data_IF_362247859823
#
_entry.id   IF_362247859823
#
_cell.length_a   1.000
_cell.length_b   1.000
_cell.length_c   1.000
_cell.angle_alpha   90.00
_cell.angle_beta   90.00
_cell.angle_gamma   90.00
#
_symmetry.space_group_name_H-M   'P 1'
#
loop_
_entity.id
_entity.type
_entity.pdbx_description
1 polymer ?
#
# COMPACT_ATOMS: atom_id res chain seq x y z
N UNK A 1 -5.52 10.72 -7.86
CA UNK A 1 -5.84 11.72 -6.83
C UNK A 1 -3.84 12.64 -6.94
N UNK A 2 -3.91 13.82 -6.90
CA UNK A 2 -2.82 14.51 -6.47
C UNK A 2 -2.89 14.81 -5.49
N UNK A 3 -1.87 14.69 -3.66
CA UNK A 3 -1.74 15.07 -2.93
C UNK A 3 -0.55 15.90 -2.63
N UNK A 4 -0.37 16.82 -1.31
CA UNK A 4 0.50 17.46 -1.00
C UNK A 4 1.97 17.57 -2.38
N UNK A 5 2.53 18.44 -3.09
CA UNK A 5 3.66 18.26 -3.48
C UNK A 5 4.66 19.18 -3.02
N UNK A 6 6.25 18.19 -3.18
CA UNK A 6 7.29 18.72 -2.48
C UNK A 6 7.56 18.23 -1.09
N UNK A 7 6.45 16.93 -0.52
CA UNK A 7 7.02 17.22 0.87
C UNK A 7 7.70 15.27 0.78
N UNK A 8 8.93 15.91 1.18
CA UNK A 8 9.50 14.53 1.25
C UNK A 8 8.96 13.47 2.47
N UNK A 9 9.53 12.31 2.61
CA UNK A 9 8.82 11.06 3.17
C UNK A 9 10.04 11.73 4.62
N UNK A 10 9.32 11.29 5.95
CA UNK A 10 10.18 10.45 6.93
C UNK A 10 10.54 9.44 7.07
N UNK A 11 11.42 9.72 6.27
CA UNK A 11 12.34 8.02 6.17
C UNK A 11 12.77 7.36 7.52
N UNK A 12 12.74 7.51 8.88
CA UNK A 12 12.81 7.33 9.80
C UNK A 12 11.67 6.56 10.48
N UNK A 13 10.43 6.92 9.73
CA UNK A 13 8.96 6.17 10.09
C UNK A 13 8.90 4.91 10.12
N UNK A 14 8.54 4.04 11.02
CA UNK A 14 8.49 2.55 10.72
C UNK A 14 6.86 2.15 10.37
N UNK A 15 7.13 1.30 9.51
CA UNK A 15 5.70 0.87 9.29
C UNK A 15 5.38 -0.15 9.73
N UNK A 16 3.70 -0.96 9.63
CA UNK A 16 3.36 -2.28 9.67
C UNK A 16 3.28 -2.67 8.06
N UNK A 17 3.96 -3.80 8.02
CA UNK A 17 3.60 -5.07 6.81
C UNK A 17 2.18 -5.10 6.51
N UNK A 18 1.60 -4.98 5.38
CA UNK A 18 -0.04 -4.90 5.20
C UNK A 18 -0.07 -6.17 5.08
N UNK A 19 0.16 -7.21 5.74
CA UNK A 19 -0.07 -9.14 5.86
C UNK A 19 -0.35 -9.40 6.91
N UNK A 20 -1.28 -9.97 7.56
CA UNK A 20 -1.25 -10.58 8.85
C UNK A 20 0.04 -10.97 9.59
N UNK A 21 0.02 -11.14 11.04
CA UNK A 21 1.46 -11.02 11.30
C UNK A 21 1.46 -12.26 12.27
N UNK A 22 0.36 -13.26 11.70
CA UNK A 22 0.43 -14.55 11.99
C UNK A 22 1.17 -15.79 11.76
N UNK A 23 1.42 -15.46 10.46
CA UNK A 23 2.81 -16.07 9.29
C UNK A 23 4.00 -15.12 8.66
N UNK A 24 4.76 -16.04 8.38
CA UNK A 24 6.25 -15.01 7.77
C UNK A 24 5.16 -14.77 6.40
N UNK A 25 6.03 -13.77 5.72
CA UNK A 25 5.33 -13.59 4.49
C UNK A 25 6.68 -13.51 3.52
N UNK A 26 6.58 -14.12 2.42
CA UNK A 26 7.49 -14.10 1.47
C UNK A 26 7.78 -12.61 0.66
N UNK A 27 8.38 -11.70 0.62
CA UNK A 27 8.53 -10.46 0.39
C UNK A 27 9.50 -10.51 -1.08
N UNK A 28 9.44 -9.14 -2.20
CA UNK A 28 10.37 -9.39 -2.97
C UNK A 28 10.15 -7.82 -3.66
N UNK A 29 11.20 -7.08 -4.55
CA UNK A 29 11.11 -5.72 -4.90
C UNK A 29 10.89 -6.45 -6.04
N UNK A 30 9.95 -5.85 -7.23
CA UNK A 30 9.72 -5.66 -8.27
C UNK A 30 9.39 -4.27 -8.95
N UNK A 31 9.15 -4.53 -10.08
CA UNK A 31 8.45 -3.25 -11.48
C UNK A 31 7.07 -4.22 -11.01
N UNK A 32 6.21 -3.18 -10.33
CA UNK A 32 4.65 -3.11 -10.98
C UNK A 32 4.50 -4.52 -12.40
N UNK A 33 3.75 -4.83 -12.95
CA UNK A 33 3.29 -5.33 -13.90
C UNK A 33 3.12 -4.29 -14.71
N UNK A 34 2.09 -3.49 -14.34
CA UNK A 34 1.64 -2.21 -15.22
C UNK A 34 2.60 -1.15 -15.86
N UNK A 35 3.88 -0.92 -14.88
CA UNK A 35 5.25 -0.31 -15.02
C UNK A 35 5.88 -1.23 -16.74
N UNK A 36 5.81 -2.51 -17.01
CA UNK A 36 6.15 -3.34 -17.57
C UNK A 36 5.59 -3.04 -19.07
N UNK A 37 4.37 -2.51 -19.20
CA UNK A 37 3.56 -2.41 -19.88
C UNK A 37 3.24 -1.29 -20.91
N UNK A 38 4.21 -0.36 -19.90
CA UNK A 38 4.36 1.46 -20.07
C UNK A 38 5.44 1.80 -20.83
N UNK A 39 6.35 0.90 -20.78
CA UNK A 39 7.98 1.55 -21.49
C UNK A 39 8.28 2.74 -20.71
N UNK A 40 7.99 2.58 -19.37
CA UNK A 40 8.77 3.47 -18.68
C UNK A 40 10.31 3.06 -18.22
N UNK A 41 11.39 3.24 -19.08
CA UNK A 41 12.61 2.50 -18.54
C UNK A 41 12.86 2.18 -16.97
N UNK A 42 12.12 3.40 -15.95
CA UNK A 42 12.87 3.57 -15.11
C UNK A 42 11.12 2.86 -13.98
N UNK A 43 11.01 1.74 -14.05
CA UNK A 43 9.71 1.59 -13.60
C UNK A 43 9.59 1.38 -11.78
N UNK A 44 8.54 2.16 -11.73
CA UNK A 44 8.56 2.26 -9.66
C UNK A 44 8.74 1.17 -9.69
N UNK A 45 10.00 1.06 -8.74
CA UNK A 45 9.71 -0.43 -7.71
C UNK A 45 8.83 -0.69 -6.77
N UNK A 46 7.85 -1.84 -7.00
CA UNK A 46 7.07 -2.06 -5.65
C UNK A 46 7.64 -2.89 -5.00
N UNK A 47 7.13 -3.12 -3.66
CA UNK A 47 7.10 -4.01 -2.84
C UNK A 47 5.80 -5.34 -2.93
N UNK A 48 5.83 -6.05 -3.02
CA UNK A 48 5.16 -7.30 -3.54
C UNK A 48 5.27 -8.40 -1.89
N UNK A 49 4.03 -8.70 -1.46
CA UNK A 49 4.03 -9.37 -0.42
C UNK A 49 3.32 -10.82 -0.68
N UNK A 50 3.95 -12.21 -1.02
CA UNK A 50 2.67 -12.84 -1.40
C UNK A 50 1.87 -13.16 -0.37
N UNK A 51 0.66 -13.52 -1.06
CA UNK A 51 -0.92 -14.25 0.69
C UNK A 51 -1.07 -15.19 0.06
N UNK A 52 -1.66 -16.31 0.45
CA UNK A 52 -2.91 -16.87 -0.08
C UNK A 52 -4.18 -16.42 -0.05
N UNK A 53 -5.33 -17.37 -0.39
CA UNK A 53 -6.66 -16.85 -1.53
C UNK A 53 -7.38 -16.37 0.18
N UNK A 54 -7.96 -15.15 0.23
CA UNK A 54 -8.71 -14.61 1.25
C UNK A 54 -8.11 -13.97 2.45
N UNK A 55 -6.71 -14.09 2.06
CA UNK A 55 -5.76 -13.15 2.80
C UNK A 55 -6.29 -11.47 2.93
N UNK A 56 -6.25 -11.22 4.55
CA UNK A 56 -6.63 -10.15 4.18
C UNK A 56 -5.75 -8.81 4.16
N UNK A 57 -5.23 -7.71 3.21
CA UNK A 57 -4.49 -6.60 3.25
C UNK A 57 -4.71 -5.82 4.25
N UNK A 58 -3.77 -4.95 4.91
CA UNK A 58 -3.92 -4.01 6.17
C UNK A 58 -3.43 -3.15 5.81
N UNK A 59 -3.54 -2.38 6.31
CA UNK A 59 -3.36 -0.39 6.30
C UNK A 59 -1.73 -0.47 7.05
N UNK A 60 -0.62 0.12 6.24
CA UNK A 60 0.96 0.01 6.84
C UNK A 60 1.16 0.85 7.63
N UNK A 61 0.10 1.91 7.24
CA UNK A 61 -0.10 3.36 8.23
C UNK A 61 -0.97 4.17 8.30
N UNK A 62 -0.86 5.22 9.62
CA UNK A 62 -2.52 5.84 9.54
C UNK A 62 -2.52 6.95 8.03
N UNK A 63 -4.20 6.80 7.74
CA UNK A 63 -4.12 7.88 6.54
C UNK A 63 -5.53 8.13 6.13
N UNK A 64 -5.56 8.59 5.14
CA UNK A 64 -7.12 8.53 4.31
C UNK A 64 -7.14 7.67 3.24
N UNK A 65 -8.16 7.22 2.61
CA UNK A 65 -8.19 6.55 2.08
C UNK A 65 -9.21 7.62 1.16
N UNK A 66 -7.82 8.07 -0.85
CA UNK A 66 -8.07 8.88 -1.36
C UNK A 66 -8.86 8.27 -2.68
N UNK A 67 -8.78 7.13 -2.67
CA UNK A 67 -9.48 6.73 -4.15
C UNK A 67 -8.95 4.79 -3.91
N UNK A 68 -10.20 4.35 -4.76
CA UNK A 68 -10.47 2.81 -4.68
C UNK A 68 -10.84 2.78 -6.00
N UNK A 69 -9.76 2.09 -6.78
CA UNK A 69 -9.97 1.48 -8.25
C UNK A 69 -10.56 0.43 -8.24
N UNK A 70 -12.03 0.01 -8.77
CA UNK A 70 -12.75 -1.29 -8.97
C UNK A 70 -12.98 -1.40 -10.41
N UNK A 71 -12.23 -1.78 -11.63
CA UNK A 71 -12.57 -1.82 -12.68
C UNK A 71 -13.52 -2.21 -13.20
N UNK A 72 -14.42 -1.76 -14.13
CA UNK A 72 -15.72 -2.45 -14.60
C UNK A 72 -15.35 -4.26 -15.33
N UNK A 73 -16.16 -4.59 -14.64
CA UNK A 73 -15.28 -6.09 -15.55
C UNK A 73 -16.40 -6.60 -17.14
N UNK A 74 -16.39 -6.18 -17.91
CA UNK A 74 -16.87 -6.91 -18.66
C UNK A 74 -17.93 -8.31 -18.48
N UNK A 75 -18.72 -8.42 -18.64
CA UNK A 75 -19.40 -9.92 -18.45
C UNK A 75 -19.01 -11.54 -18.51
N UNK A 76 -18.45 -10.90 -20.03
CA UNK A 76 -17.82 -12.32 -20.74
C UNK A 76 -16.55 -12.28 -20.64
N UNK A 77 -15.49 -11.06 -19.69
CA UNK A 77 -14.29 -11.44 -19.48
C UNK A 77 -13.46 -12.56 -19.02
N UNK A 78 -12.44 -13.08 -19.77
CA UNK A 78 -11.55 -14.38 -19.41
C UNK A 78 -11.53 -14.01 -17.56
N UNK A 79 -11.53 -15.07 -16.89
CA UNK A 79 -10.99 -14.81 -15.25
C UNK A 79 -10.23 -14.20 -15.12
N UNK A 80 -8.97 -14.68 -15.65
CA UNK A 80 -7.74 -13.90 -16.46
C UNK A 80 -7.44 -13.00 -17.23
N UNK A 81 -7.55 -11.69 -17.12
CA UNK A 81 -7.41 -10.71 -17.69
C UNK A 81 -6.21 -10.06 -17.59
N UNK A 82 -4.82 -9.66 -18.13
CA UNK A 82 -3.77 -9.40 -18.53
C UNK A 82 -4.67 -7.81 -18.68
N UNK A 83 -5.64 -7.24 -18.41
CA UNK A 83 -5.87 -5.86 -18.36
C UNK A 83 -4.84 -5.04 -17.73
N UNK A 84 -4.37 -3.70 -17.80
CA UNK A 84 -3.43 -2.96 -16.85
C UNK A 84 -4.69 -2.66 -16.11
N UNK A 85 -5.68 -2.99 -15.30
CA UNK A 85 -6.56 -2.61 -14.73
C UNK A 85 -6.57 -3.88 -13.11
N UNK A 86 -6.11 -3.86 -12.61
CA UNK A 86 -6.82 -4.73 -11.34
C UNK A 86 -6.96 -3.74 -10.30
N UNK A 87 -8.00 -3.96 -9.45
CA UNK A 87 -8.40 -3.50 -7.98
C UNK A 87 -7.31 -3.13 -7.04
N UNK A 88 -7.10 -1.61 -6.93
CA UNK A 88 -6.15 -0.86 -6.57
C UNK A 88 -6.78 0.05 -5.34
N UNK A 89 -6.02 0.77 -4.17
CA UNK A 89 -6.70 1.64 -3.82
C UNK A 89 -5.59 2.22 -2.90
N UNK A 90 -5.31 3.94 -2.78
CA UNK A 90 -4.90 4.69 -2.73
C UNK A 90 -4.98 5.51 -1.24
N UNK A 91 -4.16 5.76 -0.32
CA UNK A 91 -4.21 6.20 1.02
C UNK A 91 -3.56 7.32 1.15
N UNK A 92 -3.62 8.42 1.40
CA UNK A 92 -2.74 9.61 1.88
C UNK A 92 -2.71 9.65 3.21
N UNK A 93 -1.28 9.71 3.33
CA UNK A 93 -0.62 9.57 4.73
C UNK A 93 -0.54 11.01 5.54
N UNK A 94 -0.57 11.14 6.84
CA UNK A 94 -0.32 12.30 7.49
C UNK A 94 0.84 13.70 7.39
N UNK A 95 1.89 12.87 6.33
CA UNK A 95 2.49 13.63 6.33
C UNK A 95 2.62 13.67 4.43
N UNK A 96 1.65 13.53 3.69
CA UNK A 96 1.45 13.75 2.51
C UNK A 96 1.76 13.11 1.65
N UNK A 97 2.75 11.93 2.16
CA UNK A 97 3.02 10.54 1.48
C UNK A 97 1.98 9.84 1.04
N UNK A 98 2.01 9.15 -0.14
CA UNK A 98 0.77 7.75 -0.76
C UNK A 98 1.10 6.27 -0.79
N UNK A 99 0.22 5.42 0.04
CA UNK A 99 0.78 4.37 -0.34
C UNK A 99 -0.34 3.42 -1.45
N UNK A 100 0.37 3.15 -2.10
CA UNK A 100 -0.96 2.29 -3.21
C UNK A 100 -0.51 0.78 -3.14
N UNK A 101 -2.04 0.30 -2.59
CA UNK A 101 -2.08 -1.03 -2.68
C UNK A 101 -2.82 -1.74 -4.04
N UNK A 102 -2.06 -2.35 -4.86
CA UNK A 102 -2.32 -3.25 -6.24
C UNK A 102 -2.44 -4.80 -5.82
N UNK A 103 -3.45 -5.27 -7.15
CA UNK A 103 -3.81 -6.76 -6.91
C UNK A 103 -4.56 -7.27 -5.80
N UNK A 104 -6.16 -6.46 -5.29
CA UNK A 104 -6.64 -6.59 -4.35
C UNK A 104 -7.84 -7.13 -4.94
N UNK A 105 -8.41 -7.89 -4.21
CA UNK A 105 -10.04 -8.56 -4.50
C UNK A 105 -11.43 -7.81 -4.48
N UNK A 106 -11.57 -6.90 -5.61
CA UNK A 106 -12.29 -6.21 -5.84
C UNK A 106 -13.96 -6.51 -5.55
N UNK A 107 -14.52 -7.59 -5.63
CA UNK A 107 -15.42 -7.79 -4.56
C UNK A 107 -15.66 -7.89 -3.27
N UNK A 108 -14.39 -7.31 -2.13
CA UNK A 108 -13.59 -8.16 -1.10
C UNK A 108 -13.13 -6.31 -0.87
N UNK A 109 -13.56 -5.20 -1.25
CA UNK A 109 -12.74 -4.03 -0.45
C UNK A 109 -13.60 -3.42 0.81
N UNK A 110 -13.07 -3.41 1.81
CA UNK A 110 -13.47 -3.05 3.02
C UNK A 110 -13.50 -1.78 3.66
N UNK A 111 -12.91 -0.68 3.11
CA UNK A 111 -13.23 0.71 2.82
C UNK A 111 -13.45 1.46 2.04
N UNK A 112 -14.02 2.57 2.61
CA UNK A 112 -14.48 3.81 1.25
C UNK A 112 -13.29 4.63 0.94
N UNK A 113 -13.76 6.02 0.06
CA UNK A 113 -13.35 6.76 -0.22
C UNK A 113 -13.34 7.88 1.12
N UNK A 114 -12.50 8.82 1.80
CA UNK A 114 -12.86 9.15 2.72
C UNK A 114 -12.90 8.62 4.32
N UNK A 115 -12.31 7.30 3.83
CA UNK A 115 -12.22 6.25 5.54
C UNK A 115 -10.80 6.64 5.82
N UNK A 116 -11.16 6.84 7.28
CA UNK A 116 -9.64 7.29 8.14
C UNK A 116 -9.21 5.60 8.52
N UNK A 117 -7.79 5.37 8.31
CA UNK A 117 -7.84 4.13 8.61
C UNK A 117 -6.12 4.38 9.24
N UNK A 118 -6.30 2.84 10.24
CA UNK A 118 -5.09 3.43 11.00
C UNK A 118 -4.37 1.89 10.94
N UNK A 119 -2.89 1.84 11.49
CA UNK A 119 -2.11 0.55 11.43
C UNK A 119 -3.01 -0.56 11.57
N UNK A 120 -2.99 -1.70 10.53
CA UNK A 120 -3.72 -2.62 11.09
C UNK A 120 -5.32 -2.81 10.49
N UNK A 121 -5.68 -1.97 10.21
CA UNK A 121 -7.23 -1.63 9.38
C UNK A 121 -7.40 -2.32 8.39
N UNK A 122 -8.33 -3.59 8.17
CA UNK A 122 -8.32 -4.60 7.13
C UNK A 122 -8.66 -3.39 5.67
N UNK A 123 -8.20 -3.45 4.93
CA UNK A 123 -8.65 -2.50 3.60
C UNK A 123 -9.42 -3.69 2.59
N UNK A 124 -9.18 -5.11 1.98
CA UNK A 124 -9.42 -5.67 1.29
C UNK A 124 -8.77 -7.00 1.19
N UNK A 125 -9.32 -7.96 0.44
CA UNK A 125 -8.63 -9.12 0.72
C UNK A 125 -7.65 -9.18 -0.69
N UNK A 126 -6.36 -9.71 -0.56
CA UNK A 126 -6.04 -9.88 -1.60
C UNK A 126 -6.09 -10.72 -2.76
N UNK A 127 -5.91 -10.01 -4.30
CA UNK A 127 -6.36 -10.52 -5.25
C UNK A 127 -5.56 -11.41 -5.79
N UNK A 128 -5.06 -11.63 -7.08
CA UNK A 128 -4.47 -12.80 -7.66
C UNK A 128 -4.66 -12.19 -9.67
N UNK A 129 -3.33 -12.33 -10.07
CA UNK A 129 -3.26 -11.91 -11.70
C UNK A 129 -3.53 -12.79 -12.13
N UNK A 130 -3.59 -14.58 -11.73
CA UNK A 130 -3.49 -15.93 -12.46
C UNK A 130 -4.69 -16.49 -12.30
N UNK A 131 -5.16 -16.20 -11.25
CA UNK A 131 -6.48 -16.98 -10.19
C UNK A 131 -5.63 -18.21 -9.57
N UNK A 132 -4.31 -18.15 -9.09
CA UNK A 132 -3.39 -19.49 -8.63
C UNK A 132 -2.79 -18.45 -7.27
N UNK A 133 -1.91 -17.50 -7.70
CA UNK A 133 -1.27 -16.88 -7.05
C UNK A 133 -1.49 -15.51 -6.38
N UNK A 134 -1.82 -15.42 -4.99
CA UNK A 134 -2.55 -14.62 -4.51
C UNK A 134 -0.77 -13.30 -4.18
N UNK A 135 -1.34 -12.25 -4.27
CA UNK A 135 -0.41 -11.22 -3.32
C UNK A 135 -1.17 -9.68 -3.27
N UNK A 136 -0.49 -8.78 -2.42
CA UNK A 136 -0.44 -7.20 -2.79
C UNK A 136 0.43 -6.85 -3.28
N UNK A 137 0.31 -5.90 -3.87
CA UNK A 137 2.04 -5.27 -4.32
C UNK A 137 1.36 -3.70 -3.52
N UNK A 138 2.39 -3.47 -3.30
CA UNK A 138 1.93 -1.38 -2.50
C UNK A 138 3.57 -0.99 -3.02
N UNK A 139 3.21 0.57 -3.44
CA UNK A 139 4.38 1.34 -3.66
C UNK A 139 4.04 2.64 -2.98
N UNK A 140 4.99 2.81 -2.66
CA UNK A 140 4.96 4.40 -1.37
C UNK A 140 5.54 5.47 -2.48
N UNK A 141 5.32 6.37 -2.25
CA UNK A 141 5.89 7.59 -3.03
C UNK A 141 5.10 8.85 -2.52
N UNK A 142 5.95 9.53 -3.15
CA UNK A 142 5.27 11.81 -2.64
C UNK A 142 5.67 12.05 -4.17
N UNK A 143 4.64 13.17 -4.52
CA UNK A 143 4.68 14.07 -5.64
C UNK A 143 5.91 15.04 -5.13
N UNK A 144 6.71 15.15 -6.48
CA UNK A 144 7.74 16.28 -6.55
C UNK A 144 7.59 17.16 -7.75
N UNK A 145 7.23 18.15 -7.77
CA UNK A 145 7.38 19.25 -9.15
C UNK A 145 8.65 19.04 -9.99
N UNK A 146 8.13 18.59 -11.03
CA UNK A 146 9.12 17.67 -12.12
C UNK A 146 10.41 19.06 -12.19
N UNK A 147 11.53 18.53 -12.31
CA UNK A 147 12.76 19.70 -12.58
C UNK A 147 12.98 19.95 -13.95
N UNK A 148 12.18 18.88 -15.17
CA UNK A 148 13.03 19.62 -16.24
C UNK A 148 11.87 20.77 -16.60
N UNK A 149 12.53 21.99 -17.07
CA UNK A 149 11.19 22.75 -17.20
C UNK A 149 10.90 22.49 -18.61
N UNK A 150 11.48 21.57 -19.74
CA UNK A 150 11.24 21.36 -20.90
C UNK A 150 10.20 20.12 -20.56
N UNK A 151 9.69 19.14 -19.83
CA UNK A 151 8.89 18.73 -19.83
C UNK A 151 7.51 19.26 -18.53
N UNK A 152 8.25 19.84 -17.44
CA UNK A 152 6.83 20.60 -16.95
C UNK A 152 5.59 21.25 -17.06
N UNK A 153 5.50 21.47 -18.31
CA UNK A 153 4.47 22.19 -19.81
C UNK A 153 3.30 20.95 -19.57
N UNK A 154 3.74 19.36 -19.63
CA UNK A 154 3.52 18.37 -20.19
C UNK A 154 3.10 17.22 -18.37
N UNK A 155 4.09 18.00 -17.92
CA UNK A 155 4.06 16.42 -17.13
C UNK A 155 4.58 17.44 -15.56
N UNK A 156 3.71 18.31 -15.22
CA UNK A 156 4.20 18.98 -13.69
C UNK A 156 4.55 18.68 -12.94
N UNK A 157 4.11 17.31 -12.52
CA UNK A 157 4.62 16.68 -10.84
C UNK A 157 5.02 15.28 -11.54
N UNK A 158 6.04 14.82 -10.70
CA UNK A 158 6.60 13.18 -10.76
C UNK A 158 6.35 12.62 -9.97
N UNK A 159 6.12 11.37 -9.87
CA UNK A 159 6.75 10.64 -8.39
C UNK A 159 7.92 10.25 -7.82
N UNK A 160 7.74 10.54 -6.98
CA UNK A 160 8.99 9.85 -6.16
C UNK A 160 8.97 8.64 -5.48
N UNK A 161 9.20 7.32 -5.81
CA UNK A 161 9.13 6.33 -4.86
C UNK A 161 10.48 6.41 -3.54
N UNK A 162 9.97 5.62 -2.48
CA UNK A 162 11.01 4.98 -1.15
C UNK A 162 10.23 3.73 -0.75
N UNK A 163 11.23 2.85 -0.23
CA UNK A 163 10.89 1.65 0.62
C UNK A 163 10.58 2.44 1.92
N UNK A 164 9.73 2.16 2.08
CA UNK A 164 9.30 1.90 3.78
C UNK A 164 9.72 1.52 4.94
N UNK A 165 10.94 1.11 6.18
CA UNK A 165 11.01 0.58 6.66
C UNK A 165 9.60 -0.10 7.78
N UNK A 166 9.63 -1.23 8.14
CA UNK A 166 8.84 -2.39 8.47
C UNK A 166 9.40 -3.08 9.92
N UNK A 167 8.64 -3.36 10.53
CA UNK A 167 8.53 -3.89 11.88
C UNK A 167 8.62 -5.42 11.69
N UNK A 168 9.77 -6.20 12.32
CA UNK A 168 9.66 -7.81 12.14
C UNK A 168 10.40 -8.53 13.39
N UNK A 169 10.39 -9.64 13.42
CA UNK A 169 11.03 -10.18 14.68
C UNK A 169 12.70 -9.78 14.44
N UNK A 170 12.76 -10.06 13.70
CA UNK A 170 14.54 -9.39 13.24
C UNK A 170 14.91 -7.88 13.42
N UNK A 171 13.78 -7.21 14.09
CA UNK A 171 14.00 -5.49 14.66
C UNK A 171 13.44 -4.88 12.87
N UNK A 172 13.18 -3.68 13.23
CA UNK A 172 13.49 -2.47 11.93
C UNK A 172 14.08 -2.93 10.71
N UNK A 173 13.69 -3.17 9.79
CA UNK A 173 14.20 -3.48 8.39
C UNK A 173 13.64 -3.17 7.18
N UNK A 174 14.18 -2.33 5.93
CA UNK A 174 14.37 -2.08 5.08
C UNK A 174 13.93 -3.35 3.93
N UNK A 175 12.91 -4.10 3.89
CA UNK A 175 12.93 -5.08 3.37
C UNK A 175 13.16 -5.51 2.15
N UNK A 176 13.62 -6.31 1.61
CA UNK A 176 13.85 -6.59 0.55
C UNK A 176 13.89 -8.25 -0.30
N UNK A 177 14.20 -8.96 -1.55
CA UNK A 177 14.03 -10.28 -1.59
C UNK A 177 14.21 -10.97 -0.25
N UNK A 178 13.27 -11.91 0.42
CA UNK A 178 13.25 -12.84 1.64
C UNK A 178 12.00 -12.95 2.05
N UNK A 179 11.49 -13.72 3.36
CA UNK A 179 10.97 -14.06 4.02
C UNK A 179 11.13 -13.42 5.57
N UNK A 180 9.85 -13.19 6.04
CA UNK A 180 9.81 -12.06 6.81
C UNK A 180 8.99 -12.67 7.87
N UNK A 181 9.13 -12.12 9.42
CA UNK A 181 8.07 -12.41 10.27
C UNK A 181 7.36 -10.71 10.63
N UNK A 182 6.61 -10.37 10.22
CA UNK A 182 5.51 -9.31 10.54
C UNK A 182 5.47 -9.26 12.35
N UNK A 183 6.05 -7.89 12.78
CA UNK A 183 5.24 -7.61 14.44
C UNK A 183 4.17 -6.45 13.63
N UNK A 184 3.62 -6.39 15.36
CA UNK A 184 2.93 -5.79 15.27
C UNK A 184 3.10 -4.72 16.93
N UNK A 185 3.16 -3.90 16.71
CA UNK A 185 3.90 -3.20 18.27
C UNK A 185 2.43 -2.26 18.77
N UNK A 186 2.01 -2.15 19.82
CA UNK A 186 1.34 -1.43 20.18
C UNK A 186 1.55 -0.12 20.02
N UNK A 187 2.65 0.25 20.47
CA UNK A 187 3.66 1.80 19.91
C UNK A 187 3.35 2.10 18.55
N UNK A 188 3.76 1.23 17.57
CA UNK A 188 3.42 1.53 16.34
C UNK A 188 1.61 1.84 15.82
N UNK A 189 0.82 1.03 16.62
CA UNK A 189 -0.69 1.02 16.11
C UNK A 189 -0.75 2.73 16.50
N UNK A 190 -0.74 2.74 18.03
CA UNK A 190 -1.10 4.17 18.42
C UNK A 190 -0.33 5.57 18.12
N UNK A 191 1.20 5.02 17.60
CA UNK A 191 1.92 5.97 17.13
C UNK A 191 1.49 7.40 16.58
N UNK A 192 0.18 7.60 15.58
CA UNK A 192 -0.28 8.14 15.03
C UNK A 192 -1.60 8.94 15.16
N UNK A 193 -2.21 8.22 16.39
CA UNK A 193 -3.25 8.12 17.02
C UNK A 193 -3.60 9.90 17.94
N UNK A 194 -4.88 10.20 17.36
CA UNK A 194 -5.08 11.22 18.14
C UNK A 194 -5.92 11.15 19.75
N UNK A 195 -5.95 12.07 20.49
CA UNK A 195 -6.45 12.03 21.91
C UNK A 195 -7.47 11.15 22.25
N UNK A 196 -8.38 11.12 21.04
CA UNK A 196 -9.74 10.14 21.44
C UNK A 196 -9.79 9.42 20.98
N UNK A 197 -9.08 8.83 19.99
CA UNK A 197 -8.37 7.71 19.05
C UNK A 197 -8.06 6.54 20.39
N UNK A 198 -6.90 7.56 21.04
CA UNK A 198 -6.23 6.80 22.52
C UNK A 198 -7.16 6.00 23.52
N UNK A 199 -7.75 7.70 23.97
CA UNK A 199 -8.85 7.06 24.82
C UNK A 199 -9.70 5.68 24.48
N UNK A 200 -10.32 5.95 23.35
CA UNK A 200 -11.13 4.50 22.90
C UNK A 200 -10.35 3.24 22.74
N UNK A 201 -8.75 3.44 21.80
CA UNK A 201 -8.15 2.13 21.97
C UNK A 201 -7.59 1.68 23.18
N UNK A 202 -7.32 2.38 24.23
CA UNK A 202 -7.20 1.89 25.91
C UNK A 202 -8.29 1.62 26.21
N UNK A 203 -9.53 1.83 26.25
CA UNK A 203 -10.57 1.75 27.18
C UNK A 203 -11.38 0.34 26.11
N UNK A 204 -11.22 -0.14 25.37
CA UNK A 204 -11.60 -1.01 24.67
C UNK A 204 -10.59 -2.56 24.90
N UNK A 205 -9.55 -2.23 25.17
CA UNK A 205 -8.67 -3.51 25.96
C UNK A 205 -9.37 -3.58 27.75
N UNK A 206 -10.27 -3.26 28.14
CA UNK A 206 -10.36 -3.12 29.86
C UNK A 206 -11.96 -3.97 29.85
N UNK A 207 -12.43 -4.30 28.76
CA UNK A 207 -13.52 -5.57 28.55
C UNK A 207 -13.20 -6.99 27.64
#
# INVERSE_FOLDING_TARGET
FLGPVDKEPDTAFVYRMPTTVRWPVRVSRGVSVYDRFRKEKKGALGLHFEMEKGDTVYAMRRGTVVEVGIPEREPDAPAVSFTSESPDLLVEQPDGTLAWYICLDGDNVLVEVGDEVLPGTPLALAGSYDGERYKVSVQTFWWESNPDPKERERKPFIRKHFFPQFVTEEGVVCVEKGVYRPVETEELVIREMNRKELKKHRGGKKR
#
